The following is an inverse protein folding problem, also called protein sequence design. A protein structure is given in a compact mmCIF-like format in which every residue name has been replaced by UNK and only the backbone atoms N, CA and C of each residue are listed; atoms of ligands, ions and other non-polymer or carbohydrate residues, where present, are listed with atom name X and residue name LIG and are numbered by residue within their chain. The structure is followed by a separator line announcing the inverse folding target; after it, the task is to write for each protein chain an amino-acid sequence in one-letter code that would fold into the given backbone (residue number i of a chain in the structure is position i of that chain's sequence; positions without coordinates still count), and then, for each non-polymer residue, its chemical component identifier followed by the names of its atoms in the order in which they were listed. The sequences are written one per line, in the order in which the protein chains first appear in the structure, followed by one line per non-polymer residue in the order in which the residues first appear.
data_IF_315144745708
#
_entry.id   IF_315144745708
#
_cell.length_a   1.000
_cell.length_b   1.000
_cell.length_c   1.000
_cell.angle_alpha   90.00
_cell.angle_beta   90.00
_cell.angle_gamma   90.00
#
_symmetry.space_group_name_H-M   'P 1'
#
loop_
_entity.id
_entity.type
_entity.pdbx_description
1 polymer ?
#
# COMPACT_ATOMS: atom_id res chain seq x y z
N UNK A 1 13.26 -43.81 46.56
CA UNK A 1 12.44 -43.02 45.66
C UNK A 1 12.78 -42.34 44.74
N UNK A 2 13.44 -41.94 43.40
CA UNK A 2 13.86 -41.13 43.10
C UNK A 2 12.64 -40.09 42.19
N UNK A 3 12.29 -39.11 42.47
CA UNK A 3 11.06 -37.88 41.57
C UNK A 3 11.75 -37.48 40.74
N UNK A 4 11.47 -38.15 39.51
CA UNK A 4 11.74 -37.75 38.06
C UNK A 4 10.93 -36.28 37.85
N UNK A 5 12.10 -34.93 37.94
CA UNK A 5 11.18 -33.94 37.38
C UNK A 5 11.29 -33.81 35.75
N UNK A 6 10.24 -33.73 35.74
CA UNK A 6 9.89 -34.00 34.13
C UNK A 6 10.23 -32.21 33.50
N UNK A 7 11.50 -31.54 33.34
CA UNK A 7 11.61 -30.64 32.94
C UNK A 7 10.33 -30.43 31.38
N UNK A 8 9.06 -29.47 31.80
CA UNK A 8 8.40 -29.17 30.71
C UNK A 8 9.35 -28.20 29.99
N UNK A 9 9.41 -28.31 28.56
CA UNK A 9 10.19 -27.47 27.90
C UNK A 9 8.77 -26.91 26.97
N UNK A 10 8.73 -25.83 27.76
CA UNK A 10 8.12 -24.68 27.19
C UNK A 10 8.72 -24.02 26.03
N UNK A 11 7.79 -24.37 24.96
CA UNK A 11 8.48 -23.18 23.88
C UNK A 11 8.13 -21.95 23.90
N UNK A 12 9.39 -21.18 23.94
CA UNK A 12 8.82 -19.76 23.91
C UNK A 12 8.98 -19.24 22.55
N UNK A 13 7.61 -18.41 22.12
CA UNK A 13 7.56 -17.94 20.87
C UNK A 13 7.79 -16.35 20.99
N UNK A 14 8.65 -16.14 19.93
CA UNK A 14 9.08 -14.19 20.06
C UNK A 14 7.87 -13.94 18.76
N UNK A 15 6.97 -12.71 18.93
CA UNK A 15 6.99 -12.31 18.32
C UNK A 15 7.85 -11.49 17.16
N UNK A 16 7.55 -11.79 15.91
CA UNK A 16 7.97 -10.44 14.86
C UNK A 16 6.81 -9.96 13.96
N UNK A 17 6.91 -8.67 13.95
CA UNK A 17 5.84 -8.26 13.55
C UNK A 17 6.17 -7.02 12.65
N UNK A 18 6.36 -7.09 11.28
CA UNK A 18 5.61 -6.08 10.21
C UNK A 18 4.96 -5.54 10.00
N UNK A 19 4.95 -4.07 9.10
CA UNK A 19 3.45 -3.58 8.50
C UNK A 19 3.80 -3.59 7.24
N UNK A 20 2.50 -3.70 6.70
CA UNK A 20 2.71 -2.81 5.27
C UNK A 20 1.33 -2.04 5.24
N UNK A 21 2.29 -0.96 4.66
CA UNK A 21 0.60 0.48 5.45
C UNK A 21 0.12 1.07 4.07
N UNK A 22 -1.34 0.78 3.53
CA UNK A 22 -1.84 1.85 2.29
C UNK A 22 -2.23 3.42 2.79
N UNK A 23 -1.55 4.17 2.21
CA UNK A 23 -1.79 5.27 2.65
C UNK A 23 -2.51 5.91 0.73
N UNK A 24 -3.80 6.42 0.95
CA UNK A 24 -4.18 7.28 -0.17
C UNK A 24 -3.89 8.43 -0.12
N UNK A 25 -2.96 8.96 -1.32
CA UNK A 25 -3.13 10.55 -1.46
C UNK A 25 -3.89 11.63 -1.54
N UNK A 26 -3.76 12.41 -1.61
CA UNK A 26 -5.02 13.73 -1.67
C UNK A 26 -4.76 14.57 -2.42
N UNK A 27 -4.57 13.66 -3.74
CA UNK A 27 -4.49 14.38 -5.07
C UNK A 27 -5.70 14.77 -5.77
N UNK A 28 -5.87 15.68 -6.63
CA UNK A 28 -6.80 16.20 -7.08
C UNK A 28 -7.50 15.37 -8.53
N UNK A 29 -6.32 14.67 -8.50
CA UNK A 29 -6.23 13.59 -9.78
C UNK A 29 -6.01 12.42 -9.73
N UNK A 30 -6.71 11.22 -10.30
CA UNK A 30 -5.82 9.52 -9.77
C UNK A 30 -4.01 9.51 -10.55
N UNK A 31 -3.61 8.69 -10.41
CA UNK A 31 -1.95 8.61 -10.45
C UNK A 31 -1.75 8.50 -12.22
N UNK A 32 -2.40 8.18 -13.36
CA UNK A 32 -2.60 8.11 -14.23
C UNK A 32 -2.91 8.81 -15.51
N UNK A 33 -4.25 9.22 -14.51
CA UNK A 33 -5.22 10.06 -15.66
C UNK A 33 -5.77 11.29 -14.66
N UNK A 34 -6.17 11.85 -15.39
CA UNK A 34 -7.23 13.31 -15.34
C UNK A 34 -8.39 13.00 -14.07
N UNK A 35 -9.16 11.60 -14.51
CA UNK A 35 -9.91 11.70 -13.64
C UNK A 35 -10.15 11.92 -11.79
N UNK A 36 -11.27 12.51 -11.52
CA UNK A 36 -11.18 12.45 -9.83
C UNK A 36 -11.04 11.61 -9.11
N UNK A 37 -10.76 12.30 -7.89
CA UNK A 37 -9.88 11.18 -6.71
C UNK A 37 -10.91 11.57 -5.86
N UNK A 38 -12.04 12.08 -6.00
CA UNK A 38 -13.46 12.81 -4.74
C UNK A 38 -14.13 11.43 -4.66
N UNK A 39 -14.00 11.34 -2.95
CA UNK A 39 -14.91 9.90 -2.51
C UNK A 39 -16.25 10.52 -2.40
N UNK A 40 -17.26 9.39 -2.25
CA UNK A 40 -18.66 9.38 -2.84
C UNK A 40 -19.14 10.21 -3.88
N UNK A 41 -18.68 9.72 -4.90
CA UNK A 41 -19.43 9.77 -6.18
C UNK A 41 -20.26 8.52 -6.72
N UNK A 42 -21.31 8.82 -7.59
CA UNK A 42 -22.26 7.61 -7.55
C UNK A 42 -21.26 7.04 -8.61
N UNK A 43 -21.58 5.47 -8.64
CA UNK A 43 -20.64 4.35 -8.97
C UNK A 43 -20.30 4.42 -10.41
N UNK A 44 -19.02 3.90 -10.91
CA UNK A 44 -18.51 4.20 -12.32
C UNK A 44 -18.54 6.03 -13.29
N UNK A 45 -18.43 7.13 -12.23
CA UNK A 45 -19.20 7.99 -12.66
C UNK A 45 -17.42 9.29 -12.41
N UNK A 46 -16.23 8.39 -11.76
CA UNK A 46 -15.21 9.21 -11.68
C UNK A 46 -14.20 8.20 -12.74
N UNK A 47 -14.57 7.69 -13.94
CA UNK A 47 -13.98 6.37 -14.60
C UNK A 47 -13.48 7.44 -16.16
N UNK A 48 -12.48 6.54 -17.01
CA UNK A 48 -12.27 6.63 -18.31
C UNK A 48 -11.03 5.56 -18.91
N UNK A 49 -11.12 5.65 -20.16
CA UNK A 49 -10.33 4.50 -21.14
C UNK A 49 -8.84 4.03 -20.28
N UNK A 50 -8.29 5.41 -19.96
CA UNK A 50 -7.24 5.02 -18.90
C UNK A 50 -7.25 4.56 -17.71
N UNK A 51 -7.80 4.88 -16.72
CA UNK A 51 -8.30 4.09 -15.92
C UNK A 51 -8.87 2.28 -15.44
N UNK A 52 -9.84 2.66 -16.70
CA UNK A 52 -10.34 0.77 -17.19
C UNK A 52 -9.07 0.30 -18.12
N UNK A 53 -8.35 0.51 -18.53
CA UNK A 53 -7.56 -0.25 -19.25
C UNK A 53 -7.64 -0.46 -20.65
N UNK A 54 -8.30 0.14 -21.01
CA UNK A 54 -9.10 0.24 -22.51
C UNK A 54 -7.43 -0.13 -23.50
N UNK A 55 -7.87 -0.73 -24.35
CA UNK A 55 -6.63 -1.27 -25.37
C UNK A 55 -6.87 0.55 -26.26
N UNK A 56 -5.01 -0.06 -26.30
CA UNK A 56 -4.12 1.45 -26.69
C UNK A 56 -3.77 2.80 -25.71
N UNK A 57 -4.11 2.66 -25.04
CA UNK A 57 -4.73 3.75 -23.89
C UNK A 57 -2.92 3.82 -23.33
N UNK A 58 -2.29 5.01 -22.99
CA UNK A 58 -1.31 5.23 -22.01
C UNK A 58 -1.36 5.84 -20.97
N UNK A 59 -0.65 5.48 -20.05
CA UNK A 59 -0.61 6.30 -18.69
C UNK A 59 0.32 7.41 -18.52
N UNK A 60 -0.10 8.19 -18.05
CA UNK A 60 0.84 9.37 -18.24
C UNK A 60 0.87 10.02 -16.55
N UNK A 61 1.83 9.76 -15.26
CA UNK A 61 1.99 10.05 -13.97
C UNK A 61 2.18 11.10 -13.78
N UNK A 62 1.07 11.72 -12.92
CA UNK A 62 1.02 12.36 -11.85
C UNK A 62 2.19 13.50 -11.21
N UNK A 63 2.15 14.46 -11.42
CA UNK A 63 3.57 14.88 -11.07
C UNK A 63 3.37 15.44 -9.11
N UNK A 64 2.24 15.73 -9.01
CA UNK A 64 1.72 15.83 -7.55
C UNK A 64 1.73 14.65 -6.88
N UNK A 65 1.70 13.36 -7.35
CA UNK A 65 1.93 12.07 -6.67
C UNK A 65 3.22 11.76 -6.10
N UNK A 66 4.26 12.22 -6.80
CA UNK A 66 5.57 12.12 -7.21
C UNK A 66 6.19 13.35 -5.48
N UNK A 67 5.47 14.85 -5.64
CA UNK A 67 5.91 15.22 -4.68
C UNK A 67 5.56 14.96 -3.27
N UNK A 68 4.22 14.75 -3.16
CA UNK A 68 3.55 13.84 -1.92
C UNK A 68 4.61 12.51 -1.15
N UNK A 69 4.61 11.59 -2.19
CA UNK A 69 5.61 10.57 -1.95
C UNK A 69 6.73 10.99 -1.59
N UNK A 70 7.53 11.86 -2.15
CA UNK A 70 8.85 12.56 -1.47
C UNK A 70 8.62 13.24 -0.16
N UNK A 71 7.34 13.74 -0.16
CA UNK A 71 7.40 14.53 1.31
C UNK A 71 7.24 13.52 2.51
N UNK A 72 6.37 12.23 2.23
CA UNK A 72 6.54 11.00 3.55
C UNK A 72 7.92 10.65 3.45
N UNK A 73 8.72 10.24 2.38
CA UNK A 73 9.90 9.56 2.17
C UNK A 73 10.86 10.52 3.02
N UNK A 74 10.50 12.33 3.12
CA UNK A 74 11.35 12.93 4.05
C UNK A 74 10.94 12.63 5.33
N UNK A 75 9.65 13.22 5.47
CA UNK A 75 9.73 12.67 7.10
C UNK A 75 9.43 11.21 7.65
N UNK A 76 9.55 10.05 7.19
CA UNK A 76 10.19 8.94 7.68
C UNK A 76 11.85 8.74 7.60
N UNK A 77 12.46 9.88 6.91
CA UNK A 77 13.99 9.52 7.30
C UNK A 77 14.18 8.61 5.74
N UNK A 78 13.51 8.39 4.75
CA UNK A 78 13.82 7.42 3.49
C UNK A 78 14.88 8.21 3.04
N UNK A 79 15.71 7.24 2.49
CA UNK A 79 16.66 7.88 1.16
C UNK A 79 15.64 8.03 0.04
N UNK A 80 16.06 9.01 -1.00
CA UNK A 80 15.31 8.72 -1.82
C UNK A 80 16.06 8.56 -2.94
N UNK A 81 15.40 7.21 -3.66
CA UNK A 81 16.15 6.53 -4.46
C UNK A 81 16.42 7.61 -6.12
N UNK A 82 17.87 7.79 -6.56
CA UNK A 82 18.18 8.77 -7.51
C UNK A 82 17.47 8.04 -8.67
N UNK A 83 17.15 7.44 -8.86
CA UNK A 83 16.33 6.11 -10.35
C UNK A 83 15.17 4.96 -9.60
N UNK A 84 14.15 5.36 -10.00
CA UNK A 84 12.69 4.83 -9.44
C UNK A 84 12.28 4.57 -11.09
N UNK A 85 11.49 3.13 -10.50
CA UNK A 85 10.65 2.62 -12.04
C UNK A 85 9.42 1.82 -11.46
N UNK A 86 8.95 2.21 -12.55
CA UNK A 86 6.97 1.35 -12.06
C UNK A 86 7.34 -0.19 -13.30
N UNK A 87 6.02 -1.16 -12.39
CA UNK A 87 6.25 -2.44 -12.53
C UNK A 87 5.18 -2.97 -12.91
N UNK A 88 4.83 -4.30 -13.27
CA UNK A 88 3.34 -5.11 -13.37
C UNK A 88 3.45 -5.52 -12.57
N UNK A 89 2.64 -5.11 -11.50
CA UNK A 89 1.82 -7.05 -10.26
C UNK A 89 0.40 -7.51 -11.38
N UNK A 90 1.41 -8.53 -12.18
CA UNK A 90 -0.19 -9.03 -12.60
C UNK A 90 -0.99 -9.72 -11.72
N UNK A 91 -2.09 -9.89 -12.06
CA UNK A 91 -3.32 -10.72 -10.94
C UNK A 91 -4.92 -10.38 -11.64
N UNK A 92 -5.37 -11.40 -11.74
CA UNK A 92 -6.94 -11.42 -12.22
C UNK A 92 -7.87 -11.13 -11.03
N UNK A 93 -8.48 -10.16 -10.97
CA UNK A 93 -9.84 -9.80 -10.05
C UNK A 93 -10.52 -8.77 -10.78
N UNK A 94 -11.85 -8.88 -10.23
CA UNK A 94 -12.96 -8.19 -10.90
C UNK A 94 -12.64 -6.84 -10.54
N UNK A 95 -12.06 -6.42 -9.62
CA UNK A 95 -11.86 -4.75 -9.50
C UNK A 95 -10.27 -4.31 -9.90
N UNK A 96 -10.09 -5.08 -10.61
CA UNK A 96 -8.71 -4.30 -11.45
C UNK A 96 -8.62 -4.93 -12.81
N UNK A 97 -9.12 -3.77 -13.58
CA UNK A 97 -10.20 -3.83 -14.97
C UNK A 97 -8.89 -4.27 -16.30
N UNK A 98 -7.47 -3.71 -15.75
CA UNK A 98 -6.30 -3.79 -16.75
C UNK A 98 -5.84 -6.12 -16.60
N UNK A 99 -6.11 -6.18 -15.52
CA UNK A 99 -5.45 -7.45 -15.04
C UNK A 99 -4.30 -7.22 -14.32
N UNK A 100 -3.69 -5.95 -13.98
CA UNK A 100 -2.24 -5.63 -13.69
C UNK A 100 -2.73 -4.84 -12.64
N UNK A 101 -1.89 -4.29 -11.90
CA UNK A 101 -1.99 -3.45 -10.91
C UNK A 101 -0.62 -2.36 -11.17
N UNK A 102 -0.26 -1.08 -11.54
CA UNK A 102 1.27 -0.42 -11.76
C UNK A 102 1.49 0.03 -10.30
N UNK A 103 2.83 -0.67 -9.72
CA UNK A 103 3.50 -0.86 -8.84
C UNK A 103 5.13 -0.18 -8.94
N UNK A 104 5.62 -0.47 -7.41
CA UNK A 104 7.19 -0.49 -8.03
C UNK A 104 7.22 -1.13 -7.02
N UNK A 105 8.78 -2.12 -7.56
CA UNK A 105 9.15 -3.12 -6.93
C UNK A 105 10.73 -3.44 -6.95
N UNK A 106 11.54 -3.55 -7.55
CA UNK A 106 12.98 -3.74 -7.99
C UNK A 106 13.36 -2.60 -7.42
N UNK A 107 12.78 -1.04 -8.22
CA UNK A 107 13.62 0.14 -8.07
C UNK A 107 12.10 1.03 -7.40
N UNK A 108 11.76 1.23 -6.31
CA UNK A 108 11.21 2.05 -5.35
C UNK A 108 11.52 3.48 -5.00
N UNK A 109 10.65 4.16 -5.15
CA UNK A 109 11.35 5.66 -4.79
C UNK A 109 11.84 5.69 -3.58
N UNK A 110 11.56 5.60 -2.66
CA UNK A 110 12.62 5.37 -1.19
C UNK A 110 12.56 3.85 -0.41
N UNK A 111 13.68 4.17 0.15
CA UNK A 111 14.64 2.87 1.27
C UNK A 111 15.21 3.38 2.57
N UNK A 112 15.24 2.43 3.17
CA UNK A 112 15.92 2.46 4.30
C UNK A 112 15.76 3.74 5.56
N UNK A 113 14.11 3.69 5.93
CA UNK A 113 13.93 5.08 6.54
C UNK A 113 13.61 4.50 7.83
N UNK A 114 13.01 5.17 8.75
CA UNK A 114 12.62 5.06 10.00
C UNK A 114 11.84 5.95 10.68
N UNK A 115 11.23 5.20 11.84
CA UNK A 115 10.33 6.59 12.41
C UNK A 115 10.29 6.34 13.95
N UNK A 116 10.39 6.91 14.93
CA UNK A 116 10.20 6.91 16.18
C UNK A 116 9.11 7.00 17.11
N UNK A 117 9.11 5.63 17.56
CA UNK A 117 7.64 5.40 18.45
C UNK A 117 7.92 6.00 20.02
N UNK A 118 7.47 6.71 20.54
CA UNK A 118 7.35 7.26 22.01
C UNK A 118 6.07 6.65 22.48
N UNK A 119 7.14 5.74 23.71
CA UNK A 119 6.48 4.79 24.74
C UNK A 119 6.64 5.42 26.22
N UNK A 120 6.16 4.82 26.84
CA UNK A 120 5.78 4.86 28.56
C UNK A 120 7.83 4.77 29.01
N UNK A 121 8.30 3.94 28.07
CA UNK A 121 9.42 3.20 28.90
C UNK A 121 10.84 3.97 27.73
N UNK A 122 10.10 4.88 26.95
CA UNK A 122 11.60 5.58 26.44
C UNK A 122 11.12 5.59 24.48
N UNK A 123 11.91 5.84 23.91
CA UNK A 123 11.79 5.86 22.24
C UNK A 123 11.88 4.64 22.29
N UNK A 124 11.33 3.84 20.94
CA UNK A 124 11.78 2.93 20.09
C UNK A 124 12.04 3.08 18.30
N UNK A 125 12.68 2.87 18.02
CA UNK A 125 13.00 3.12 16.35
C UNK A 125 12.50 2.39 15.74
N UNK A 126 11.88 2.29 14.98
CA UNK A 126 11.03 1.42 13.64
C UNK A 126 11.34 2.05 12.33
N UNK A 127 12.61 0.98 11.60
CA UNK A 127 13.03 0.70 10.24
C UNK A 127 11.61 0.52 9.37
N UNK A 128 12.16 1.78 8.38
CA UNK A 128 11.02 1.22 6.96
C UNK A 128 12.20 0.58 5.69
N UNK A 129 11.57 -0.13 5.53
CA UNK A 129 12.36 -0.96 4.57
C UNK A 129 12.16 -0.27 3.31
N UNK A 130 10.79 -0.01 2.79
CA UNK A 130 10.68 0.86 1.80
C UNK A 130 9.40 1.79 1.60
N UNK A 131 9.60 2.91 0.41
CA UNK A 131 8.33 3.43 0.15
C UNK A 131 8.09 3.09 -1.15
N UNK A 132 6.94 2.72 -1.67
CA UNK A 132 6.87 2.72 -3.20
C UNK A 132 4.95 3.04 -3.85
N UNK A 133 5.50 3.52 -4.69
CA UNK A 133 4.31 4.13 -5.25
C UNK A 133 3.00 3.15 -6.17
N UNK A 134 1.88 2.93 -6.03
CA UNK A 134 1.13 2.70 -6.77
C UNK A 134 -0.50 2.90 -6.85
N UNK A 135 -1.25 2.35 -8.00
CA UNK A 135 -2.59 2.59 -8.02
C UNK A 135 -3.55 1.83 -7.03
N UNK A 136 -4.41 2.39 -6.49
CA UNK A 136 -5.56 1.93 -6.00
C UNK A 136 -6.00 0.80 -6.93
N UNK A 137 -6.95 -0.48 -6.56
CA UNK A 137 -7.81 -1.15 -7.12
C UNK A 137 -9.01 -0.68 -6.70
N UNK A 138 -10.05 -0.95 -7.65
CA UNK A 138 -11.67 -0.71 -7.47
C UNK A 138 -12.42 -1.05 -6.20
N UNK A 139 -13.58 -1.23 -6.23
CA UNK A 139 -14.46 -1.74 -4.88
C UNK A 139 -15.63 -3.23 -5.33
N UNK A 140 -15.27 -3.58 -5.10
CA UNK A 140 -16.76 -4.95 -5.27
C UNK A 140 -17.88 -4.88 -4.02
N UNK A 141 -18.68 -4.46 -4.39
CA UNK A 141 -20.39 -4.16 -3.42
C UNK A 141 -21.22 -5.60 -4.04
N UNK A 142 -21.06 -6.25 -2.58
CA UNK A 142 -21.40 -7.80 -2.59
C UNK A 142 -23.06 -7.34 -2.23
N UNK A 143 -24.31 -7.76 -3.42
CA UNK A 143 -25.58 -7.74 -2.77
C UNK A 143 -26.07 -8.75 -1.64
N UNK A 144 -26.51 -8.48 -0.55
CA UNK A 144 -26.80 -9.12 0.28
C UNK A 144 -28.29 -10.49 0.06
N UNK A 145 -28.74 -9.97 -0.70
CA UNK A 145 -30.32 -10.64 -0.69
C UNK A 145 -29.62 -11.33 -2.20
N UNK A 146 -29.15 -11.00 -3.37
CA UNK A 146 -28.54 -12.08 -4.78
C UNK A 146 -27.14 -12.09 -4.46
N UNK A 147 -26.91 -13.62 -5.58
CA UNK A 147 -25.76 -13.88 -5.38
C UNK A 147 -25.09 -13.17 -6.71
N UNK A 148 -25.24 -11.98 -6.98
CA UNK A 148 -24.37 -10.97 -7.75
C UNK A 148 -23.60 -9.75 -6.57
N UNK A 149 -22.34 -9.70 -7.61
CA UNK A 149 -21.42 -8.84 -7.20
C UNK A 149 -21.35 -7.46 -8.38
N UNK A 150 -21.54 -5.92 -7.45
CA UNK A 150 -21.35 -5.13 -8.48
C UNK A 150 -19.79 -4.43 -8.51
N UNK A 151 -19.45 -3.81 -9.15
CA UNK A 151 -17.84 -3.18 -9.67
C UNK A 151 -18.22 -1.96 -9.89
N UNK A 152 -17.61 -1.11 -8.62
CA UNK A 152 -17.61 0.38 -8.81
C UNK A 152 -15.41 0.84 -9.05
N UNK A 153 -15.50 0.90 -10.09
CA UNK A 153 -14.02 1.42 -10.69
C UNK A 153 -13.83 2.74 -10.56
N UNK A 154 -14.17 3.52 -9.62
CA UNK A 154 -14.23 5.06 -9.03
C UNK A 154 -13.12 5.28 -8.27
N UNK A 155 -12.52 4.09 -7.13
CA UNK A 155 -11.53 3.89 -6.85
C UNK A 155 -10.00 3.67 -7.50
N UNK A 156 -10.63 3.16 -8.92
CA UNK A 156 -9.25 2.07 -9.00
C UNK A 156 -8.47 3.44 -10.22
N UNK A 157 -7.07 3.70 -10.04
CA UNK A 157 -6.20 4.31 -10.16
C UNK A 157 -6.09 5.42 -9.18
N UNK A 158 -6.56 5.56 -8.02
CA UNK A 158 -6.74 6.70 -6.93
C UNK A 158 -5.19 6.32 -6.42
N UNK A 159 -4.05 7.74 -6.63
CA UNK A 159 -2.89 7.63 -5.99
C UNK A 159 -2.41 5.94 -4.60
N UNK A 160 -1.91 5.96 -4.10
CA UNK A 160 -1.12 4.63 -2.98
C UNK A 160 -0.41 5.18 -2.80
N UNK A 161 0.65 5.37 -1.76
CA UNK A 161 1.85 4.85 -1.18
C UNK A 161 1.35 3.60 -0.21
N UNK A 162 2.22 2.76 -0.75
CA UNK A 162 2.90 1.45 0.20
C UNK A 162 3.87 1.92 1.01
N UNK A 163 3.66 1.59 1.91
CA UNK A 163 4.75 1.96 3.36
C UNK A 163 5.10 0.18 4.14
N UNK A 164 6.42 -0.05 3.88
CA UNK A 164 6.80 -1.44 4.35
C UNK A 164 7.72 -1.16 5.23
N UNK A 165 7.35 -1.30 6.40
CA UNK A 165 7.92 -1.55 7.17
C UNK A 165 9.36 -3.14 7.61
N UNK A 166 10.57 -2.78 8.63
CA UNK A 166 11.08 -4.02 8.97
C UNK A 166 10.61 -4.62 9.57
N UNK A 167 10.68 -5.62 10.12
CA UNK A 167 9.87 -6.82 11.23
C UNK A 167 10.17 -6.37 12.88
N UNK A 168 10.56 -5.16 12.89
CA UNK A 168 11.43 -4.97 14.42
C UNK A 168 9.93 -4.73 15.60
N UNK A 169 8.89 -4.50 15.51
CA UNK A 169 7.52 -4.97 16.39
C UNK A 169 7.68 -6.23 16.71
N UNK A 170 7.54 -6.23 18.04
CA UNK A 170 7.54 -7.05 18.98
C UNK A 170 6.12 -7.36 19.52
N UNK A 171 5.91 -5.95 20.25
CA UNK A 171 4.03 -5.98 21.25
C UNK A 171 2.99 -5.30 20.39
N UNK A 172 1.80 -5.88 20.76
CA UNK A 172 0.64 -4.93 19.81
C UNK A 172 0.41 -3.19 20.43
N UNK A 173 1.32 -3.47 21.32
CA UNK A 173 1.33 -1.83 21.86
C UNK A 173 2.54 -0.98 21.27
N UNK A 174 3.36 -1.59 20.74
CA UNK A 174 4.24 -1.06 19.51
C UNK A 174 3.92 0.03 18.46
#
# INVERSE_FOLDING_TARGET
MARTVRRECWMRFEPVIGLEIHAQLLTQSKIFCGCSTRFGGSPNTHVCPVCLGMPGVLPVLNRDVIEFAMKMALATHCTISPYSQFARKNYFYPDLPKGYQISQYEFPLARNGWVELEMETGSRRIRIHRIHMEEDAGKLVHDEFQPVSYVDFNRTGVPLLEIVSEPDIQTPDE
#
